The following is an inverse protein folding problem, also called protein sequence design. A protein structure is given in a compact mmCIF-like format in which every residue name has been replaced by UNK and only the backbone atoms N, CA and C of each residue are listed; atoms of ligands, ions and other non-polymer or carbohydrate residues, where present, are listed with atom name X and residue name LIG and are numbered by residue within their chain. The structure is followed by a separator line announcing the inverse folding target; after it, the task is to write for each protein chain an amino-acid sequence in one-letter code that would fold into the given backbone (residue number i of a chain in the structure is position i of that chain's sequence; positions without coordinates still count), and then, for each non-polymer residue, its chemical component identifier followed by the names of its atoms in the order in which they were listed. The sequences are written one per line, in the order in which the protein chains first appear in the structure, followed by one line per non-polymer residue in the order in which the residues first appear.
data_IF_727854866521
#
_entry.id   IF_727854866521
#
_cell.length_a   1.000
_cell.length_b   1.000
_cell.length_c   1.000
_cell.angle_alpha   90.00
_cell.angle_beta   90.00
_cell.angle_gamma   90.00
#
_symmetry.space_group_name_H-M   'P 1'
#
loop_
_entity.id
_entity.type
_entity.pdbx_description
1 polymer ?
#
# COMPACT_ATOMS: atom_id res chain seq x y z
N UNK A 1 -3.69 14.76 -2.28
CA UNK A 1 -3.86 13.96 -0.52
C UNK A 1 -3.84 15.15 0.65
N UNK A 2 -4.43 14.62 1.64
CA UNK A 2 -4.70 15.45 3.01
C UNK A 2 -3.41 14.85 3.39
N UNK A 3 -2.48 15.34 4.50
CA UNK A 3 -2.03 14.17 5.93
C UNK A 3 -3.04 13.71 6.38
N UNK A 4 -2.61 12.71 7.07
CA UNK A 4 -3.87 11.22 7.67
C UNK A 4 -4.68 10.72 6.70
N UNK A 5 -4.17 11.20 4.81
CA UNK A 5 -5.10 9.84 3.77
C UNK A 5 -4.73 9.04 3.82
N UNK A 6 -5.72 7.61 4.19
CA UNK A 6 -5.11 6.16 3.68
C UNK A 6 -5.15 5.89 2.26
N UNK A 7 -4.07 5.17 1.75
CA UNK A 7 -3.67 5.17 -0.09
C UNK A 7 -3.60 3.31 -0.03
N UNK A 8 -4.18 2.29 -0.44
CA UNK A 8 -4.35 1.25 -0.59
C UNK A 8 -3.36 1.09 -1.62
N UNK A 9 -2.26 0.26 -1.74
CA UNK A 9 -1.35 0.27 -2.47
C UNK A 9 -1.49 -1.90 -2.98
N UNK A 10 -1.82 -2.10 -4.29
CA UNK A 10 -2.01 -3.28 -4.38
C UNK A 10 -0.92 -3.96 -5.50
N UNK A 11 -0.19 -4.75 -5.29
CA UNK A 11 1.07 -4.94 -6.37
C UNK A 11 2.09 -3.62 -5.97
N UNK A 12 3.42 -4.67 -5.25
CA UNK A 12 4.79 -3.65 -5.15
C UNK A 12 5.47 -3.80 -5.84
N UNK A 13 5.13 -4.60 -7.45
CA UNK A 13 6.60 -4.12 -8.08
C UNK A 13 7.01 -2.93 -9.12
N UNK A 14 7.16 -3.05 -10.29
CA UNK A 14 7.83 -1.82 -10.61
C UNK A 14 7.21 -0.57 -10.39
N UNK A 15 6.21 -0.57 -10.69
CA UNK A 15 5.27 1.06 -10.41
C UNK A 15 5.11 1.09 -9.32
N UNK A 16 4.60 -0.32 -8.34
CA UNK A 16 3.56 0.10 -6.87
C UNK A 16 4.88 0.78 -6.33
N UNK A 17 6.12 0.30 -6.21
CA UNK A 17 7.12 0.76 -5.41
C UNK A 17 7.43 2.42 -5.32
N UNK A 18 7.02 2.92 -6.75
CA UNK A 18 7.53 4.22 -6.97
C UNK A 18 6.11 4.54 -6.51
N UNK A 19 4.92 4.04 -6.38
CA UNK A 19 3.47 4.93 -6.03
C UNK A 19 4.10 4.82 -4.22
N UNK A 20 4.50 3.87 -3.74
CA UNK A 20 4.59 4.09 -2.30
C UNK A 20 5.35 5.26 -1.82
N UNK A 21 6.44 4.93 -2.46
CA UNK A 21 7.00 6.34 -2.53
C UNK A 21 6.76 7.88 -2.94
N UNK A 22 5.98 8.22 -3.69
CA UNK A 22 5.10 9.27 -3.67
C UNK A 22 3.98 9.45 -3.17
N UNK A 23 3.34 8.32 -2.30
CA UNK A 23 2.65 8.79 -1.31
C UNK A 23 3.01 8.75 -0.11
N UNK A 24 3.85 8.77 -0.12
CA UNK A 24 4.59 8.71 1.52
C UNK A 24 5.38 9.98 1.43
N UNK A 25 5.90 10.46 0.26
CA UNK A 25 6.27 12.12 -0.06
C UNK A 25 4.93 13.15 0.49
N UNK A 26 3.88 13.12 -0.44
CA UNK A 26 2.55 13.67 -0.46
C UNK A 26 1.71 13.96 0.74
N UNK A 27 2.50 12.46 2.47
CA UNK A 27 2.31 12.82 3.36
C UNK A 27 0.53 11.93 3.61
N UNK A 28 0.60 10.76 2.38
CA UNK A 28 -0.22 9.74 3.02
C UNK A 28 0.26 8.30 3.49
N UNK A 29 -0.91 7.81 4.70
CA UNK A 29 -0.69 6.63 5.35
C UNK A 29 -0.99 5.49 4.00
N UNK A 30 0.34 4.58 3.69
CA UNK A 30 0.31 3.65 2.70
C UNK A 30 -0.22 2.42 3.46
N UNK A 31 -1.24 1.72 2.98
CA UNK A 31 -1.37 0.15 3.10
C UNK A 31 -0.92 -0.48 1.79
N UNK A 32 0.42 -1.34 1.91
CA UNK A 32 0.59 -2.25 1.16
C UNK A 32 0.03 -3.53 0.66
N UNK A 33 0.19 -4.21 -0.27
CA UNK A 33 -1.12 -5.46 -0.34
C UNK A 33 -0.02 -6.29 -1.78
N UNK A 34 0.20 -7.30 -1.17
CA UNK A 34 0.87 -8.06 -1.53
C UNK A 34 0.77 -9.59 -1.73
N UNK A 35 1.28 -10.70 -3.08
CA UNK A 35 1.38 -11.51 -2.80
C UNK A 35 3.02 -12.37 -2.55
N UNK A 36 4.11 -11.59 -2.58
CA UNK A 36 5.27 -11.78 -2.17
C UNK A 36 5.67 -11.45 -0.81
N UNK A 37 6.57 -11.61 -0.26
CA UNK A 37 6.72 -10.97 1.07
C UNK A 37 8.08 -10.37 0.99
N UNK A 38 8.91 -10.53 -0.23
CA UNK A 38 10.06 -9.45 -0.53
C UNK A 38 9.68 -8.53 -1.02
N UNK A 39 8.80 -8.59 -1.46
CA UNK A 39 7.38 -7.26 -2.01
C UNK A 39 7.15 -6.46 -0.76
N UNK A 40 6.24 -6.92 0.08
CA UNK A 40 6.01 -6.18 0.98
C UNK A 40 7.16 -5.52 2.42
N UNK A 41 8.32 -6.50 2.01
CA UNK A 41 9.52 -6.16 3.24
C UNK A 41 9.98 -4.51 2.23
N UNK A 42 10.10 -4.22 1.04
CA UNK A 42 10.32 -3.77 0.24
C UNK A 42 9.58 -2.56 0.29
N UNK A 43 7.86 -2.30 0.55
CA UNK A 43 7.40 -1.26 0.32
C UNK A 43 7.38 -1.09 2.34
N UNK A 44 7.91 -2.04 3.47
CA UNK A 44 7.69 -1.55 4.26
C UNK A 44 9.45 -0.66 4.83
N UNK A 45 10.44 -1.05 3.66
CA UNK A 45 11.71 -0.08 3.95
C UNK A 45 11.47 1.78 2.67
N UNK A 46 10.32 1.48 2.43
CA UNK A 46 9.78 2.70 1.65
C UNK A 46 8.84 3.46 2.57
N UNK A 47 8.46 2.39 3.68
CA UNK A 47 7.56 3.79 4.21
C UNK A 47 6.45 3.13 4.87
N UNK A 48 5.74 2.00 3.60
CA UNK A 48 4.61 1.71 4.08
C UNK A 48 4.12 1.62 5.69
N UNK A 49 2.60 2.07 6.27
CA UNK A 49 2.44 1.70 7.49
C UNK A 49 2.07 0.14 8.31
N UNK A 50 1.33 -0.27 6.98
CA UNK A 50 0.60 -1.64 7.05
C UNK A 50 1.05 -2.29 5.41
N UNK A 51 1.03 -3.77 6.11
CA UNK A 51 1.57 -4.80 5.04
C UNK A 51 0.41 -5.69 4.91
N UNK A 52 -0.39 -6.36 3.88
CA UNK A 52 -1.36 -7.26 3.82
C UNK A 52 -0.49 -8.41 2.94
N UNK A 53 -0.57 -9.30 3.30
CA UNK A 53 -0.48 -10.35 2.09
C UNK A 53 -1.75 -10.59 1.68
N UNK A 54 -1.85 -10.81 0.15
CA UNK A 54 -3.03 -10.35 -0.51
C UNK A 54 -4.14 -12.21 -0.23
N UNK A 55 -3.60 -12.69 0.40
CA UNK A 55 -4.64 -13.96 0.91
C UNK A 55 -5.90 -13.32 2.38
N UNK A 56 -4.78 -12.30 2.74
CA UNK A 56 -5.61 -12.15 3.52
C UNK A 56 -6.07 -10.74 3.17
N UNK A 57 -5.83 -9.77 1.97
CA UNK A 57 -6.56 -8.67 1.19
C UNK A 57 -8.22 -9.02 1.34
N UNK A 58 -8.15 -10.28 0.58
CA UNK A 58 -10.01 -10.32 0.76
C UNK A 58 -10.72 -10.51 1.93
N UNK A 59 -10.34 -10.63 3.13
CA UNK A 59 -10.89 -10.66 4.26
C UNK A 59 -10.73 -8.82 4.84
N UNK A 60 -9.79 -8.29 4.16
CA UNK A 60 -10.21 -6.73 4.74
C UNK A 60 -10.90 -5.81 3.36
N UNK A 61 -11.23 -6.47 2.15
CA UNK A 61 -11.79 -6.15 1.06
C UNK A 61 -13.22 -5.53 1.48
N UNK A 62 -13.84 -4.11 1.54
CA UNK A 62 -14.54 -3.74 2.37
C UNK A 62 -14.27 -2.97 4.00
N UNK A 63 -13.44 -3.64 4.18
CA UNK A 63 -13.21 -3.22 5.86
C UNK A 63 -12.23 -2.29 6.38
N UNK A 64 -10.79 -1.72 5.06
CA UNK A 64 -10.43 -0.68 5.39
C UNK A 64 -10.85 0.06 4.23
N UNK A 65 -11.08 1.43 4.92
CA UNK A 65 -11.18 2.83 4.48
C UNK A 65 -10.05 3.47 3.75
N UNK A 66 -10.15 3.24 2.62
CA UNK A 66 -8.84 4.11 1.59
C UNK A 66 -10.01 4.88 1.27
N UNK A 67 -9.22 6.05 0.84
CA UNK A 67 -9.60 6.89 -0.15
C UNK A 67 -9.33 6.88 -1.51
N UNK A 68 -8.20 6.46 -1.74
CA UNK A 68 -7.46 6.17 -2.73
C UNK A 68 -6.79 4.97 -2.87
N UNK A 69 -6.77 4.03 -4.00
CA UNK A 69 -6.94 3.06 -4.52
C UNK A 69 -6.12 2.84 -5.71
N UNK A 70 -5.03 2.33 -5.66
CA UNK A 70 -4.23 2.15 -6.96
C UNK A 70 -3.54 0.43 -6.85
N UNK A 71 -4.58 -0.38 -8.25
CA UNK A 71 -4.21 -1.70 -8.69
C UNK A 71 -3.58 -1.53 -9.92
N UNK A 72 -2.05 -2.24 -10.05
CA UNK A 72 -1.60 -2.44 -11.27
C UNK A 72 -1.21 -3.76 -11.69
#
# INVERSE_FOLDING_TARGET
MTPTERVGMFGIGGLGHLAVQYARIIGGTVVAVDIEQAKLDLAAELGAEQLVNEAMAEVLSGKVAARLVFQF
#
